data_IF_326357806353
#
_entry.id   IF_326357806353
#
_cell.length_a   1.000
_cell.length_b   1.000
_cell.length_c   1.000
_cell.angle_alpha   90.00
_cell.angle_beta   90.00
_cell.angle_gamma   90.00
#
_symmetry.space_group_name_H-M   'P 1'
#
loop_
_entity.id
_entity.type
_entity.pdbx_description
1 polymer ?
#
# COMPACT_ATOMS: atom_id res chain seq x y z
N UNK A 1 -0.63 -48.72 14.19
CA UNK A 1 -1.00 -48.24 13.17
C UNK A 1 -1.31 -46.83 12.56
N UNK A 2 -2.11 -46.15 13.45
CA UNK A 2 -2.49 -44.55 13.49
C UNK A 2 -1.69 -43.87 12.97
N UNK A 3 -0.63 -43.78 13.71
CA UNK A 3 0.32 -42.35 13.62
C UNK A 3 0.94 -43.21 12.64
N UNK A 4 1.11 -44.00 11.42
CA UNK A 4 1.33 -44.03 10.30
C UNK A 4 0.59 -42.87 9.26
N UNK A 5 -0.66 -43.28 9.34
CA UNK A 5 -1.78 -42.80 8.97
C UNK A 5 -1.86 -41.52 8.61
N UNK A 6 -2.01 -40.50 10.13
CA UNK A 6 -2.08 -38.98 10.65
C UNK A 6 -0.67 -38.58 9.85
N UNK A 7 0.26 -39.73 10.07
CA UNK A 7 1.97 -38.40 9.10
C UNK A 7 1.49 -38.56 7.53
N UNK A 8 0.86 -39.36 7.35
CA UNK A 8 0.45 -39.86 5.66
C UNK A 8 -0.33 -38.38 4.91
N UNK A 9 -1.02 -38.13 6.16
CA UNK A 9 -2.16 -37.60 5.57
C UNK A 9 -1.65 -35.83 5.78
N UNK A 10 -0.76 -35.75 7.38
CA UNK A 10 -0.45 -34.67 7.32
C UNK A 10 0.81 -34.04 5.84
N UNK A 11 1.51 -34.70 5.30
CA UNK A 11 2.64 -34.86 4.42
C UNK A 11 1.43 -34.24 3.17
N UNK A 12 0.39 -34.95 3.31
CA UNK A 12 -0.23 -34.56 1.80
C UNK A 12 -1.10 -33.11 1.90
N UNK A 13 -1.43 -32.78 3.06
CA UNK A 13 -2.41 -31.70 3.22
C UNK A 13 -1.31 -30.62 3.86
N UNK A 14 0.08 -30.54 4.01
CA UNK A 14 0.81 -29.61 4.93
C UNK A 14 0.97 -28.33 3.78
N UNK A 15 1.01 -28.20 2.70
CA UNK A 15 0.60 -27.42 1.41
C UNK A 15 -0.49 -26.63 1.78
N UNK A 16 -1.80 -26.80 2.29
CA UNK A 16 -2.74 -26.00 2.98
C UNK A 16 -2.43 -25.46 3.98
N UNK A 17 -1.62 -25.31 4.73
CA UNK A 17 -0.99 -24.58 6.04
C UNK A 17 -1.06 -22.95 5.31
N UNK A 18 -1.62 -22.26 6.44
CA UNK A 18 -2.05 -20.70 6.37
C UNK A 18 -0.46 -20.42 5.99
N UNK A 19 0.42 -20.74 6.05
CA UNK A 19 1.61 -19.68 5.57
C UNK A 19 1.85 -19.78 3.85
N UNK A 20 1.11 -20.64 3.16
CA UNK A 20 0.71 -20.45 2.13
C UNK A 20 0.11 -20.35 1.35
N UNK A 21 -1.33 -19.61 2.25
CA UNK A 21 -2.73 -19.17 1.74
C UNK A 21 -2.49 -17.97 0.55
N UNK A 22 -1.68 -17.17 0.93
CA UNK A 22 -1.47 -16.07 -0.58
C UNK A 22 -0.85 -17.01 -2.03
N UNK A 23 -0.09 -17.71 -1.78
CA UNK A 23 -0.12 -18.34 -2.74
C UNK A 23 -0.86 -19.88 -3.41
N UNK A 24 -1.53 -20.08 -2.54
CA UNK A 24 -2.67 -20.76 -3.59
C UNK A 24 -4.06 -20.08 -3.94
N UNK A 25 -4.29 -19.07 -3.22
CA UNK A 25 -5.03 -17.85 -3.76
C UNK A 25 -4.73 -17.73 -5.10
N UNK A 26 -3.60 -17.10 -5.58
CA UNK A 26 -2.82 -16.27 -6.42
C UNK A 26 -2.56 -17.78 -7.96
N UNK A 27 -2.35 -18.88 -7.08
CA UNK A 27 -2.56 -19.97 -8.36
C UNK A 27 -4.15 -20.44 -8.17
N UNK A 28 -5.23 -20.21 -7.53
CA UNK A 28 -6.56 -20.31 -7.92
C UNK A 28 -6.52 -19.20 -8.76
N UNK A 29 -6.31 -18.06 -8.40
CA UNK A 29 -7.09 -16.73 -9.26
C UNK A 29 -6.68 -17.33 -10.65
N UNK A 30 -5.15 -17.56 -10.74
CA UNK A 30 -4.95 -18.52 -12.04
C UNK A 30 -6.29 -19.40 -13.05
N UNK A 31 -6.40 -20.47 -11.74
CA UNK A 31 -7.29 -21.54 -12.63
C UNK A 31 -8.61 -21.04 -13.05
N UNK A 32 -9.10 -19.96 -12.72
CA UNK A 32 -10.47 -19.69 -12.43
C UNK A 32 -10.27 -18.81 -14.29
N UNK A 33 -9.69 -18.10 -14.36
CA UNK A 33 -8.39 -17.12 -15.47
C UNK A 33 -8.46 -18.06 -16.92
N UNK A 34 -7.33 -19.33 -16.22
CA UNK A 34 -6.97 -20.11 -17.32
C UNK A 34 -6.66 -21.39 -16.93
N UNK A 35 -7.45 -22.80 -16.43
CA UNK A 35 -7.17 -23.92 -16.32
C UNK A 35 -6.16 -24.80 -16.90
N UNK A 36 -5.68 -24.34 -17.85
CA UNK A 36 -4.48 -24.64 -18.35
C UNK A 36 -3.16 -24.14 -18.12
N UNK A 37 -2.98 -22.99 -17.38
CA UNK A 37 -2.21 -22.04 -17.11
C UNK A 37 -1.11 -22.76 -15.73
N UNK A 38 -2.08 -24.03 -14.94
CA UNK A 38 -1.17 -24.58 -14.27
C UNK A 38 -1.19 -25.91 -14.03
N UNK A 39 0.12 -26.56 -13.55
CA UNK A 39 0.14 -27.70 -13.42
C UNK A 39 -1.46 -29.01 -12.82
N UNK A 40 -0.96 -29.66 -14.07
CA UNK A 40 -1.86 -31.06 -13.82
C UNK A 40 -2.82 -31.24 -12.30
N UNK A 41 -1.87 -31.90 -11.59
CA UNK A 41 -1.92 -32.00 -9.84
C UNK A 41 -2.93 -30.87 -9.50
N UNK A 42 -2.76 -29.33 -9.74
CA UNK A 42 -3.48 -28.31 -8.62
C UNK A 42 -4.94 -28.50 -9.71
N UNK A 43 -4.63 -28.62 -11.29
CA UNK A 43 -5.86 -28.70 -11.61
C UNK A 43 -7.30 -29.41 -11.16
N UNK A 44 -6.52 -30.97 -10.96
CA UNK A 44 -7.13 -31.92 -10.19
C UNK A 44 -7.85 -31.54 -8.76
N UNK A 45 -6.85 -31.10 -8.45
CA UNK A 45 -7.20 -30.56 -6.73
C UNK A 45 -8.20 -29.36 -6.44
N UNK A 46 -8.33 -28.35 -7.75
CA UNK A 46 -9.44 -27.18 -7.38
C UNK A 46 -10.53 -27.95 -8.21
N UNK A 47 -10.26 -28.94 -9.13
CA UNK A 47 -11.73 -29.59 -9.92
C UNK A 47 -12.21 -30.04 -8.41
N UNK A 48 -11.77 -30.87 -7.48
CA UNK A 48 -12.13 -31.98 -6.70
C UNK A 48 -12.45 -31.08 -5.61
N UNK A 49 -12.76 -29.51 -5.63
CA UNK A 49 -13.21 -28.71 -4.57
C UNK A 49 -14.99 -28.49 -5.05
N UNK A 50 -15.34 -28.94 -6.17
CA UNK A 50 -16.85 -28.49 -6.61
C UNK A 50 -16.94 -27.23 -6.68
N UNK A 51 -16.33 -26.29 -6.64
CA UNK A 51 -16.39 -24.72 -6.22
C UNK A 51 -17.19 -24.00 -7.42
N UNK A 52 -18.69 -23.63 -7.17
CA UNK A 52 -19.11 -23.03 -8.76
C UNK A 52 -18.20 -21.49 -8.14
N UNK A 53 -17.40 -21.22 -9.74
CA UNK A 53 -16.94 -20.25 -10.62
C UNK A 53 -17.89 -18.95 -9.73
N UNK A 54 -18.94 -19.00 -9.22
CA UNK A 54 -19.84 -17.94 -9.34
C UNK A 54 -19.14 -17.05 -7.95
N UNK A 55 -18.86 -18.04 -7.10
CA UNK A 55 -18.47 -17.39 -5.48
C UNK A 55 -17.36 -15.99 -5.42
N UNK A 56 -15.95 -16.16 -6.67
CA UNK A 56 -14.70 -15.43 -6.79
C UNK A 56 -15.18 -14.03 -7.35
N UNK A 57 -16.21 -13.33 -7.84
CA UNK A 57 -16.59 -12.10 -7.43
C UNK A 57 -16.26 -10.88 -6.46
N UNK A 58 -16.54 -11.81 -5.02
CA UNK A 58 -16.22 -11.25 -3.75
C UNK A 58 -14.79 -10.72 -3.82
N UNK A 59 -13.73 -11.33 -3.92
CA UNK A 59 -12.61 -11.44 -3.78
C UNK A 59 -11.53 -10.33 -4.57
N UNK A 60 -12.00 -9.53 -5.64
CA UNK A 60 -11.42 -8.17 -6.18
C UNK A 60 -11.04 -7.11 -5.00
N UNK A 61 -11.52 -7.43 -3.88
CA UNK A 61 -11.65 -6.04 -2.82
C UNK A 61 -13.02 -5.53 -2.84
N UNK A 62 -13.21 -4.28 -1.80
CA UNK A 62 -14.43 -3.91 -1.40
C UNK A 62 -14.86 -3.55 -2.89
N UNK A 63 -16.05 -2.89 -3.15
CA UNK A 63 -16.73 -2.04 -3.72
C UNK A 63 -16.36 -0.70 -3.97
N UNK A 64 -15.80 -0.07 -2.90
CA UNK A 64 -14.96 1.55 -2.71
C UNK A 64 -13.64 1.22 -2.86
N UNK A 65 -12.55 0.53 -3.02
CA UNK A 65 -11.66 0.37 -3.65
C UNK A 65 -11.30 0.97 -4.90
N UNK A 66 -10.49 2.22 -4.68
CA UNK A 66 -9.93 3.31 -5.56
C UNK A 66 -9.67 2.51 -7.03
N UNK A 67 -10.01 2.42 -8.21
CA UNK A 67 -9.47 2.03 -9.39
C UNK A 67 -8.80 1.97 -10.08
N UNK A 68 -8.43 3.42 -9.79
CA UNK A 68 -6.68 3.74 -9.98
C UNK A 68 -5.34 3.63 -9.35
N UNK A 69 -5.66 2.42 -8.22
CA UNK A 69 -4.38 2.78 -7.61
C UNK A 69 -3.27 1.67 -8.41
N UNK A 70 -2.50 2.06 -8.87
CA UNK A 70 -1.22 1.33 -9.43
C UNK A 70 -1.09 0.31 -8.32
N UNK A 71 -1.66 -1.24 -8.78
CA UNK A 71 -1.08 -2.14 -7.41
C UNK A 71 1.02 -1.41 -7.35
N UNK A 72 0.92 -1.51 -6.27
CA UNK A 72 2.34 -0.64 -5.39
C UNK A 72 3.07 -2.56 -5.20
N UNK A 73 3.53 -3.38 -5.97
CA UNK A 73 3.31 -4.44 -5.82
C UNK A 73 4.99 -5.06 -4.87
N UNK A 74 5.47 -4.00 -4.26
CA UNK A 74 6.77 -4.13 -3.81
C UNK A 74 7.29 -3.58 -2.43
N UNK A 75 6.60 -3.43 -1.53
CA UNK A 75 6.13 -3.60 0.09
C UNK A 75 7.47 -2.39 0.20
N UNK A 76 7.34 -1.20 -0.77
CA UNK A 76 8.16 -0.06 -1.06
C UNK A 76 7.31 1.34 0.17
N UNK A 77 7.80 1.45 0.76
CA UNK A 77 6.87 2.54 1.92
C UNK A 77 7.61 3.98 1.09
N UNK A 78 8.46 3.95 0.34
CA UNK A 78 9.16 5.53 0.02
C UNK A 78 8.30 5.35 -1.46
N UNK A 79 7.29 4.63 -1.83
CA UNK A 79 6.89 5.01 -3.57
C UNK A 79 6.53 6.20 -3.27
N UNK A 80 5.83 6.85 -2.40
CA UNK A 80 5.40 8.55 -2.45
C UNK A 80 6.89 9.55 -2.93
N UNK A 81 7.91 8.86 -2.55
CA UNK A 81 9.40 10.06 -3.43
C UNK A 81 9.11 9.88 -4.51
N UNK A 82 8.70 8.99 -5.13
CA UNK A 82 8.68 9.18 -6.72
C UNK A 82 7.72 10.29 -7.62
N UNK A 83 6.62 10.41 -6.67
CA UNK A 83 6.00 11.70 -6.60
C UNK A 83 6.22 13.07 -6.09
N UNK A 84 7.16 12.61 -5.42
CA UNK A 84 8.28 13.88 -4.88
C UNK A 84 8.69 14.81 -5.96
N UNK A 85 8.55 15.69 -6.65
CA UNK A 85 9.54 16.21 -7.64
C UNK A 85 10.79 16.28 -7.24
N UNK A 86 11.69 15.93 -8.42
CA UNK A 86 13.10 16.06 -7.94
C UNK A 86 13.69 16.83 -7.83
N UNK A 87 12.98 17.93 -7.98
CA UNK A 87 13.96 19.50 -7.95
C UNK A 87 12.44 20.21 -7.46
N UNK A 88 12.57 20.39 -5.66
CA UNK A 88 11.98 21.51 -5.21
C UNK A 88 12.15 22.72 -4.68
N UNK A 89 13.28 23.12 -6.15
CA UNK A 89 13.64 24.56 -6.47
C UNK A 89 12.09 24.90 -6.73
N UNK A 90 11.67 25.82 -6.13
CA UNK A 90 10.18 26.31 -5.71
C UNK A 90 9.75 27.12 -6.82
N UNK A 91 10.22 27.32 -7.63
CA UNK A 91 10.47 27.83 -8.89
C UNK A 91 9.57 27.42 -10.30
N UNK A 92 10.13 25.63 -9.96
CA UNK A 92 9.12 24.79 -11.09
C UNK A 92 7.84 24.11 -10.22
N UNK A 93 7.60 24.80 -9.19
CA UNK A 93 6.12 24.51 -8.71
C UNK A 93 5.26 25.54 -8.64
N UNK A 94 6.04 26.66 -8.68
CA UNK A 94 5.03 27.84 -8.59
C UNK A 94 4.99 28.22 -10.66
N UNK A 95 6.03 27.67 -11.52
CA UNK A 95 5.21 28.05 -12.98
C UNK A 95 4.61 27.06 -13.20
N UNK A 96 4.61 25.68 -12.72
CA UNK A 96 3.32 24.36 -13.32
C UNK A 96 2.09 25.10 -12.67
N UNK A 97 2.00 25.41 -10.89
CA UNK A 97 1.01 26.33 -10.80
C UNK A 97 0.03 27.45 -11.74
N UNK A 98 0.95 28.68 -12.02
CA UNK A 98 0.49 29.59 -12.76
C UNK A 98 0.34 28.91 -14.24
N UNK A 99 0.63 28.26 -15.08
CA UNK A 99 0.03 27.19 -15.82
C UNK A 99 -1.08 26.84 -15.99
N UNK A 100 -1.45 25.93 -14.60
CA UNK A 100 -2.91 25.77 -14.64
C UNK A 100 -3.65 26.93 -14.22
N UNK A 101 -2.97 28.31 -13.54
CA UNK A 101 -4.34 29.33 -13.36
C UNK A 101 -4.71 29.41 -14.11
N UNK A 102 -3.73 29.58 -15.50
CA UNK A 102 -4.54 30.23 -16.97
C UNK A 102 -5.67 30.05 -17.14
N UNK A 103 -5.93 28.34 -17.27
CA UNK A 103 -7.53 28.00 -17.45
C UNK A 103 -8.52 27.90 -16.55
N UNK A 104 -8.26 28.73 -15.48
CA UNK A 104 -9.43 28.61 -14.29
C UNK A 104 -9.53 29.85 -14.29
N UNK A 105 -11.21 30.19 -13.88
CA UNK A 105 -12.22 31.64 -13.02
C UNK A 105 -11.64 31.77 -11.93
N UNK A 106 -10.99 33.49 -12.01
CA UNK A 106 -10.19 33.72 -10.22
C UNK A 106 -10.34 33.30 -9.07
N UNK A 107 -11.62 33.06 -9.08
CA UNK A 107 -11.88 32.47 -7.74
C UNK A 107 -11.65 31.28 -7.21
N UNK A 108 -11.72 30.37 -8.77
CA UNK A 108 -10.95 29.23 -7.69
C UNK A 108 -9.70 28.67 -8.16
N UNK A 109 -8.88 29.76 -8.72
CA UNK A 109 -7.51 29.70 -8.50
C UNK A 109 -6.80 29.89 -7.18
N UNK A 110 -7.36 30.83 -6.48
CA UNK A 110 -7.14 31.05 -5.27
C UNK A 110 -7.07 30.09 -4.33
N UNK A 111 -8.93 29.13 -4.26
CA UNK A 111 -8.29 28.28 -3.14
C UNK A 111 -8.00 26.82 -4.11
N UNK A 112 -7.71 26.80 -4.97
CA UNK A 112 -6.29 25.52 -5.82
C UNK A 112 -5.39 25.82 -5.43
N UNK A 113 -4.49 27.07 -5.24
CA UNK A 113 -2.98 27.67 -4.78
C UNK A 113 -2.95 27.36 -4.08
N UNK A 114 -3.37 27.66 -2.56
CA UNK A 114 -3.94 27.58 -1.12
C UNK A 114 -4.07 25.96 -1.15
N UNK A 115 -5.05 25.05 -1.95
CA UNK A 115 -5.24 23.66 -1.46
C UNK A 115 -3.85 23.11 -1.86
N UNK A 116 -3.21 23.24 -3.17
CA UNK A 116 -1.97 22.99 -3.41
C UNK A 116 -0.67 23.04 -2.76
N UNK A 117 -0.74 24.23 -2.01
CA UNK A 117 0.21 24.69 -0.75
C UNK A 117 0.39 23.70 0.34
N UNK A 118 -0.87 24.08 1.24
CA UNK A 118 -0.96 22.86 1.86
C UNK A 118 -0.75 21.45 1.66
N UNK A 119 -1.24 20.58 0.58
CA UNK A 119 -0.56 19.23 0.32
C UNK A 119 0.88 19.45 0.20
N UNK A 120 1.56 20.46 -0.42
CA UNK A 120 3.25 20.39 -0.46
C UNK A 120 3.85 20.30 1.18
N UNK A 121 2.92 21.17 2.12
CA UNK A 121 3.34 21.00 3.32
C UNK A 121 2.88 19.80 4.15
N UNK A 122 1.81 18.97 3.70
CA UNK A 122 1.47 17.73 4.06
C UNK A 122 2.77 17.01 4.10
N UNK A 123 2.86 16.79 2.86
CA UNK A 123 3.53 15.91 1.96
C UNK A 123 5.25 15.89 2.92
N UNK A 124 5.58 17.29 3.14
CA UNK A 124 6.76 17.35 3.82
C UNK A 124 7.40 17.04 4.97
N UNK A 125 5.73 17.41 5.51
CA UNK A 125 5.59 17.03 7.19
C UNK A 125 5.53 15.16 7.23
N UNK A 126 4.84 14.87 6.25
CA UNK A 126 4.95 13.36 6.03
C UNK A 126 6.44 12.64 6.33
N UNK A 127 7.27 12.94 5.32
CA UNK A 127 8.50 12.54 4.96
C UNK A 127 8.96 13.05 6.17
N UNK A 128 9.07 13.98 6.71
CA UNK A 128 9.93 14.04 8.08
C UNK A 128 9.60 13.12 9.67
N UNK A 129 8.16 12.74 9.27
CA UNK A 129 7.88 12.23 10.19
C UNK A 129 8.40 10.35 10.07
N UNK A 130 8.43 10.03 8.62
CA UNK A 130 8.91 9.02 8.15
C UNK A 130 10.51 8.43 8.26
N UNK A 131 10.76 9.70 8.06
CA UNK A 131 12.73 9.98 8.11
C UNK A 131 13.41 10.21 9.57
N UNK A 132 12.47 10.82 10.18
CA UNK A 132 13.15 11.01 12.04
C UNK A 132 12.02 11.00 12.67
N UNK A 133 10.50 10.31 12.47
CA UNK A 133 9.56 10.42 13.57
C UNK A 133 10.03 9.33 14.63
N UNK A 134 11.40 8.27 14.34
CA UNK A 134 12.13 7.69 15.62
C UNK A 134 12.61 8.34 16.72
N UNK A 135 12.82 9.42 16.25
CA UNK A 135 13.92 10.32 17.73
C UNK A 135 12.63 11.00 18.58
N UNK A 136 11.44 10.88 18.30
CA UNK A 136 10.42 11.23 19.33
C UNK A 136 9.25 10.14 19.46
N UNK A 137 10.17 9.11 19.52
CA UNK A 137 8.77 7.83 19.51
C UNK A 137 9.10 7.16 21.27
N UNK A 138 8.38 6.88 21.62
CA UNK A 138 8.13 6.69 22.91
C UNK A 138 8.23 5.21 22.91
N UNK A 139 9.88 5.03 23.32
CA UNK A 139 10.48 3.70 22.84
C UNK A 139 10.99 3.36 24.91
N UNK A 140 11.16 4.00 25.31
CA UNK A 140 11.70 4.14 26.78
C UNK A 140 10.61 3.62 27.83
N UNK A 141 10.19 2.57 28.35
CA UNK A 141 9.15 2.63 28.84
C UNK A 141 9.27 3.15 30.73
N UNK A 142 10.72 3.70 30.98
CA UNK A 142 10.65 3.79 32.32
C UNK A 142 11.08 5.09 32.26
N UNK A 143 11.10 6.08 30.64
CA UNK A 143 10.94 7.40 30.77
C UNK A 143 12.05 8.05 31.56
N UNK A 144 13.25 7.89 31.22
CA UNK A 144 14.77 7.96 32.17
C UNK A 144 15.36 9.12 30.68
N UNK A 145 15.16 9.00 29.56
CA UNK A 145 15.47 9.70 28.30
C UNK A 145 15.07 10.93 28.17
N UNK A 146 15.77 11.96 28.16
CA UNK A 146 15.19 13.48 28.08
C UNK A 146 14.89 13.39 26.31
N UNK A 147 13.58 14.05 26.13
CA UNK A 147 13.03 14.09 25.17
C UNK A 147 13.41 15.66 24.57
N UNK A 148 13.98 15.23 23.18
CA UNK A 148 14.29 16.68 22.32
C UNK A 148 13.68 16.76 21.67
N UNK A 149 13.39 18.18 21.48
CA UNK A 149 12.53 19.31 20.68
C UNK A 149 13.32 19.51 19.26
N UNK A 150 12.28 18.25 18.65
CA UNK A 150 12.92 18.55 17.01
C UNK A 150 11.47 19.52 16.23
N UNK A 151 12.02 20.64 15.41
CA UNK A 151 11.82 21.63 14.45
C UNK A 151 10.57 20.90 13.23
N UNK A 152 11.36 19.84 12.58
CA UNK A 152 11.40 19.46 11.72
C UNK A 152 10.34 18.38 11.94
N UNK A 153 9.64 17.90 12.81
CA UNK A 153 8.52 17.22 13.38
C UNK A 153 7.40 18.32 13.29
N UNK A 154 7.40 19.47 14.14
CA UNK A 154 6.21 20.52 14.19
C UNK A 154 5.67 20.58 13.30
N UNK A 155 4.05 20.76 13.18
CA UNK A 155 3.59 21.19 12.40
C UNK A 155 3.34 22.37 11.83
N UNK A 156 4.00 23.35 13.07
CA UNK A 156 3.64 24.92 12.97
C UNK A 156 5.21 25.11 12.04
N UNK A 157 5.87 24.49 12.20
CA UNK A 157 7.31 24.89 11.01
C UNK A 157 6.94 24.70 9.62
N UNK A 158 5.99 23.93 9.33
CA UNK A 158 5.30 23.52 8.06
C UNK A 158 4.01 24.72 7.63
N UNK A 159 3.15 25.39 8.63
CA UNK A 159 2.71 26.16 8.31
C UNK A 159 1.29 26.02 8.72
N UNK A 160 0.53 25.09 9.58
CA UNK A 160 -0.47 24.51 9.92
C UNK A 160 -0.28 25.28 11.53
#
# INVERSE_FOLDING_TARGET
>A
MSSQEDNIIFQKTSFLSGTNSSYIEKLYAKYVENPTSIPDSWRQFFEGLGDQKNNIIESQGPSWAPSNIKHISNGDLDVYEKYLPKNLNGNSIKEKILEKNKSLPNNERVDVERSTIDSIRAIMMIRAYRIRGHLIADLDPLQLQEKHYHPELNPETYGF
#
